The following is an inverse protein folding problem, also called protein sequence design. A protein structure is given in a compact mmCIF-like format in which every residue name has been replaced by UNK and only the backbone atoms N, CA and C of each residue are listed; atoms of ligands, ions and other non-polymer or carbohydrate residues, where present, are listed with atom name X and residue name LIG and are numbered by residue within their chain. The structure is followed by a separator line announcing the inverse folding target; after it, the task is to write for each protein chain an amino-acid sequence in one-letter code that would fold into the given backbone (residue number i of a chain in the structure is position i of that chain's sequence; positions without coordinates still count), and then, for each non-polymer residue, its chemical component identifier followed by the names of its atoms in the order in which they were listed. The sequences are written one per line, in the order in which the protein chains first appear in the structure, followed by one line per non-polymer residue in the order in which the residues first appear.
data_IF_314709275721
#
_entry.id   IF_314709275721
#
_cell.length_a   1.000
_cell.length_b   1.000
_cell.length_c   1.000
_cell.angle_alpha   90.00
_cell.angle_beta   90.00
_cell.angle_gamma   90.00
#
_symmetry.space_group_name_H-M   'P 1'
#
loop_
_entity.id
_entity.type
_entity.pdbx_description
1 polymer ?
#
# COMPACT_ATOMS: atom_id res chain seq x y z
N UNK A 1 -6.37 -7.03 1.10
CA UNK A 1 -6.92 -5.66 0.51
C UNK A 1 -7.99 -5.71 -0.41
N UNK A 2 -7.33 -5.49 -1.92
CA UNK A 2 -7.87 -6.09 -2.76
C UNK A 2 -9.23 -6.48 -3.13
N UNK A 3 -9.16 -7.64 -2.31
CA UNK A 3 -10.20 -9.18 -2.02
C UNK A 3 -10.62 -8.71 -0.81
N UNK A 4 -10.95 -7.93 -0.20
CA UNK A 4 -11.59 -7.23 0.76
C UNK A 4 -12.55 -6.83 0.30
N UNK A 5 -12.37 -5.45 -0.85
CA UNK A 5 -12.78 -4.41 -1.87
C UNK A 5 -14.10 -5.49 -2.60
N UNK A 6 -13.59 -6.70 -3.29
CA UNK A 6 -14.09 -7.10 -3.79
C UNK A 6 -15.71 -8.17 -3.19
N UNK A 7 -15.25 -8.42 -1.92
CA UNK A 7 -15.70 -9.04 -1.30
C UNK A 7 -17.08 -8.37 -0.59
N UNK A 8 -16.17 -7.18 -0.20
CA UNK A 8 -17.26 -6.04 0.36
C UNK A 8 -18.68 -5.41 -0.74
N UNK A 9 -18.06 -5.40 -2.16
CA UNK A 9 -19.17 -5.29 -3.05
C UNK A 9 -20.28 -6.45 -3.75
N UNK A 10 -19.53 -7.63 -3.26
CA UNK A 10 -20.33 -8.87 -3.78
C UNK A 10 -21.02 -9.04 -2.46
N UNK A 11 -20.46 -8.76 -1.22
CA UNK A 11 -21.38 -8.57 0.09
C UNK A 11 -22.71 -7.65 0.06
N UNK A 12 -22.63 -6.35 -0.65
CA UNK A 12 -23.38 -5.47 -0.17
C UNK A 12 -24.20 -5.71 -1.97
N UNK A 13 -24.42 -6.00 -2.80
CA UNK A 13 -25.24 -6.64 -3.95
C UNK A 13 -25.85 -7.76 -3.32
N UNK A 14 -25.01 -8.94 -2.82
CA UNK A 14 -26.30 -10.25 -2.03
C UNK A 14 -26.31 -10.09 -1.00
N UNK A 15 -26.17 -9.16 -0.74
CA UNK A 15 -26.86 -8.95 1.11
C UNK A 15 -26.62 -10.05 1.72
N UNK A 16 -25.02 -10.52 1.44
CA UNK A 16 -24.88 -12.02 2.49
C UNK A 16 -23.62 -11.48 3.70
N UNK A 17 -24.03 -11.73 4.89
CA UNK A 17 -23.42 -11.52 6.00
C UNK A 17 -22.49 -12.11 6.09
N UNK A 18 -22.18 -13.19 5.20
CA UNK A 18 -20.71 -14.36 5.36
C UNK A 18 -19.79 -13.31 4.69
N UNK A 19 -19.98 -12.48 3.41
CA UNK A 19 -18.74 -11.84 2.85
C UNK A 19 -18.65 -10.83 3.14
N UNK A 20 -19.65 -10.26 4.11
CA UNK A 20 -18.94 -9.10 4.86
C UNK A 20 -18.19 -9.37 5.94
N UNK A 21 -18.71 -10.56 6.70
CA UNK A 21 -17.47 -10.98 7.59
C UNK A 21 -16.38 -11.48 6.77
N UNK A 22 -16.06 -11.82 5.57
CA UNK A 22 -14.69 -12.41 5.28
C UNK A 22 -13.98 -11.03 4.58
N UNK A 23 -14.64 -9.98 4.32
CA UNK A 23 -14.05 -8.85 3.88
C UNK A 23 -13.27 -7.85 5.17
N UNK A 24 -14.20 -7.94 6.30
CA UNK A 24 -13.42 -7.58 7.35
C UNK A 24 -12.58 -8.11 7.70
N UNK A 25 -12.49 -9.30 7.99
CA UNK A 25 -11.34 -9.78 8.33
C UNK A 25 -10.02 -9.88 7.29
N UNK A 26 -10.01 -10.16 6.01
CA UNK A 26 -9.21 -9.58 4.86
C UNK A 26 -8.77 -8.41 4.83
N UNK A 27 -9.88 -7.23 5.64
CA UNK A 27 -9.28 -5.55 5.46
C UNK A 27 -8.43 -5.68 6.89
N UNK A 28 -8.77 -6.22 8.08
CA UNK A 28 -7.48 -6.64 9.68
C UNK A 28 -6.23 -7.27 8.81
N UNK A 29 -6.29 -8.21 8.43
CA UNK A 29 -5.14 -8.79 7.89
C UNK A 29 -4.30 -8.25 7.19
N UNK A 30 -5.25 -7.22 5.91
CA UNK A 30 -4.43 -6.50 4.92
C UNK A 30 -3.61 -5.51 5.38
N UNK A 31 -3.94 -4.87 6.73
CA UNK A 31 -3.80 -3.70 7.41
C UNK A 31 -2.83 -4.16 7.90
N UNK A 32 -2.58 -5.12 9.05
CA UNK A 32 -1.58 -5.67 9.53
C UNK A 32 -0.40 -6.45 8.27
N UNK A 33 -0.59 -6.90 7.24
CA UNK A 33 0.27 -6.78 6.20
C UNK A 33 0.92 -5.61 5.79
N UNK A 34 0.31 -4.43 5.84
CA UNK A 34 0.70 -2.95 5.41
C UNK A 34 1.53 -2.55 6.71
N UNK A 35 1.26 -2.60 7.73
CA UNK A 35 2.45 -2.32 8.63
C UNK A 35 3.51 -3.04 8.88
N UNK A 36 3.47 -4.55 8.44
CA UNK A 36 4.46 -5.34 8.49
C UNK A 36 5.53 -4.64 7.77
N UNK A 37 4.73 -4.24 6.19
CA UNK A 37 5.66 -3.97 5.43
C UNK A 37 6.18 -2.14 5.21
N UNK A 38 5.07 -1.88 5.81
CA UNK A 38 5.86 -0.33 6.17
C UNK A 38 7.46 -0.16 6.92
N UNK A 39 7.36 -0.84 8.29
CA UNK A 39 7.81 -1.15 9.52
C UNK A 39 9.55 -1.62 8.53
N UNK A 40 9.18 -2.85 7.99
CA UNK A 40 10.15 -3.87 7.08
C UNK A 40 11.06 -2.84 5.98
N UNK A 41 10.11 -2.13 5.21
CA UNK A 41 11.08 -0.88 4.38
C UNK A 41 11.43 0.09 4.81
N UNK A 42 10.80 1.21 5.91
CA UNK A 42 11.59 2.17 6.33
C UNK A 42 13.08 1.35 7.04
N UNK A 43 12.84 0.23 7.94
CA UNK A 43 14.58 -0.70 8.31
C UNK A 43 15.77 -0.71 7.38
N UNK A 44 14.64 -1.07 6.07
CA UNK A 44 15.76 -1.28 4.68
C UNK A 44 16.10 0.07 4.36
N UNK A 45 15.34 1.14 4.07
CA UNK A 45 15.54 2.61 4.12
C UNK A 45 17.13 3.07 4.40
N UNK A 46 16.51 2.66 5.78
CA UNK A 46 17.62 3.44 6.75
C UNK A 46 19.09 2.74 6.40
N UNK A 47 18.92 1.41 6.35
CA UNK A 47 20.74 0.88 5.86
C UNK A 47 20.99 0.94 4.59
N UNK A 48 20.38 1.13 3.57
CA UNK A 48 20.56 1.24 2.10
C UNK A 48 21.41 2.82 1.76
N UNK A 49 22.54 2.46 0.39
CA UNK A 49 22.91 3.54 0.29
C UNK A 49 22.20 3.80 -0.96
N UNK A 50 21.73 5.00 -1.39
CA UNK A 50 21.38 5.38 -2.41
C UNK A 50 21.31 6.51 -3.30
N UNK A 51 21.88 6.66 -4.39
CA UNK A 51 21.76 8.18 -4.92
C UNK A 51 20.08 9.25 -4.99
N UNK A 52 20.61 10.44 -5.31
CA UNK A 52 19.53 11.41 -4.82
C UNK A 52 18.30 10.93 -5.87
N UNK A 53 18.32 10.56 -7.32
CA UNK A 53 17.50 10.19 -7.84
C UNK A 53 16.54 9.00 -7.25
N UNK A 54 17.26 7.58 -6.53
CA UNK A 54 16.47 6.58 -6.14
C UNK A 54 16.10 7.16 -4.66
N UNK A 55 16.51 8.40 -4.17
CA UNK A 55 16.03 8.70 -2.51
C UNK A 55 14.76 9.90 -3.15
N UNK A 56 14.65 10.30 -4.19
CA UNK A 56 13.27 11.02 -4.59
C UNK A 56 12.23 10.06 -4.94
N UNK A 57 12.57 9.26 -6.06
CA UNK A 57 11.46 7.63 -5.46
C UNK A 57 10.78 7.00 -4.39
N UNK A 58 11.83 6.72 -3.41
CA UNK A 58 11.95 5.87 -1.85
C UNK A 58 10.86 7.01 -1.58
N UNK A 59 11.30 8.14 -1.30
CA UNK A 59 10.53 9.22 -0.08
C UNK A 59 9.07 9.32 -1.02
N UNK A 60 8.70 9.70 -2.37
CA UNK A 60 7.53 9.39 -2.33
C UNK A 60 7.02 7.63 -2.21
N UNK A 61 7.66 6.56 -2.90
CA UNK A 61 6.76 5.34 -2.03
C UNK A 61 6.67 5.25 -0.73
N UNK A 62 7.86 5.43 0.37
CA UNK A 62 7.64 5.87 1.86
C UNK A 62 6.26 6.42 2.16
N UNK A 63 6.24 7.71 1.49
CA UNK A 63 4.92 8.44 1.81
C UNK A 63 3.64 7.58 1.18
N UNK A 64 3.84 7.50 0.22
CA UNK A 64 2.12 6.04 0.01
C UNK A 64 2.44 4.86 0.90
N UNK A 65 3.14 4.14 1.22
CA UNK A 65 3.30 3.09 2.01
C UNK A 65 2.27 4.20 3.41
N UNK A 66 2.46 5.25 4.49
CA UNK A 66 2.05 5.74 5.25
C UNK A 66 0.34 6.58 5.00
N UNK A 67 0.37 6.28 3.99
CA UNK A 67 -0.77 7.21 3.54
C UNK A 67 -1.96 5.90 3.50
N UNK A 68 -1.47 4.82 2.93
CA UNK A 68 -2.17 3.29 2.98
C UNK A 68 -2.43 3.05 4.36
N UNK A 69 -1.35 3.08 5.25
CA UNK A 69 -1.53 2.35 6.49
C UNK A 69 -2.54 3.39 7.40
N UNK A 70 -2.34 4.59 7.21
CA UNK A 70 -3.68 5.94 7.74
C UNK A 70 -5.16 5.25 7.28
N UNK A 71 -4.86 4.93 5.98
CA UNK A 71 -6.40 4.58 5.17
C UNK A 71 -7.11 3.25 6.09
N UNK A 72 -6.24 2.44 5.46
CA UNK A 72 -6.35 0.88 6.29
C UNK A 72 -7.22 1.30 7.71
N UNK A 73 -5.98 1.82 8.45
CA UNK A 73 -6.30 2.37 10.04
C UNK A 73 -7.95 2.85 10.06
N UNK A 74 -7.93 4.02 9.36
CA UNK A 74 -9.20 4.64 9.47
C UNK A 74 -10.65 3.35 8.48
N UNK A 75 -10.48 3.02 7.79
CA UNK A 75 -10.80 1.93 7.28
C UNK A 75 -11.63 1.18 8.24
N UNK A 76 -10.54 -0.08 9.27
CA UNK A 76 -11.01 -0.94 10.34
C UNK A 76 -11.41 0.26 11.20
N UNK A 77 -11.28 1.25 11.81
CA UNK A 77 -11.61 2.50 12.61
C UNK A 77 -12.95 2.49 12.15
N UNK A 78 -13.32 3.05 11.18
CA UNK A 78 -14.88 3.44 10.63
C UNK A 78 -15.83 2.03 10.60
N UNK A 79 -15.53 1.10 10.24
CA UNK A 79 -15.87 -0.29 10.36
C UNK A 79 -15.88 -0.41 11.64
N UNK A 80 -15.49 -0.49 12.66
CA UNK A 80 -15.83 -1.14 13.77
C UNK A 80 -16.78 0.27 14.53
N UNK A 81 -16.83 1.59 14.60
CA UNK A 81 -17.59 2.58 14.76
C UNK A 81 -18.89 1.91 14.05
N UNK A 82 -19.00 1.62 13.16
CA UNK A 82 -20.39 1.05 12.17
C UNK A 82 -20.92 0.21 12.84
N UNK A 83 -20.12 -0.91 13.60
CA UNK A 83 -20.82 -1.96 13.83
C UNK A 83 -21.18 -1.83 15.70
N UNK A 84 -20.46 -1.03 16.19
CA UNK A 84 -20.93 -0.59 17.26
C UNK A 84 -22.08 0.80 16.89
N UNK A 85 -22.25 1.24 16.48
CA UNK A 85 -23.49 1.83 16.01
C UNK A 85 -25.05 0.89 15.89
N UNK A 86 -25.66 1.28 16.43
CA UNK A 86 -27.43 0.78 15.43
C UNK A 86 -28.06 1.61 14.81
N UNK A 87 -26.99 2.94 14.65
CA UNK A 87 -27.59 3.90 13.62
C UNK A 87 -27.03 3.29 12.23
N UNK A 88 -28.20 3.30 11.38
CA UNK A 88 -27.60 2.85 9.68
C UNK A 88 -27.01 3.68 9.27
N UNK A 89 -25.55 3.52 9.15
CA UNK A 89 -24.36 4.39 8.57
C UNK A 89 -24.42 4.41 7.17
N UNK A 90 -24.32 5.36 6.21
CA UNK A 90 -24.40 4.64 4.56
C UNK A 90 -23.52 4.10 4.32
N UNK A 91 -23.28 2.67 3.47
CA UNK A 91 -22.48 1.72 3.25
C UNK A 91 -21.73 2.01 2.26
N UNK A 92 -22.25 2.98 1.51
CA UNK A 92 -21.27 3.59 0.21
C UNK A 92 -20.20 4.58 0.89
N UNK A 93 -20.01 5.10 1.82
CA UNK A 93 -18.93 5.74 2.78
C UNK A 93 -17.75 4.49 2.92
N UNK A 94 -18.02 3.95 3.67
CA UNK A 94 -17.40 2.83 3.34
C UNK A 94 -16.35 1.98 2.55
N UNK A 95 -17.53 1.71 1.09
CA UNK A 95 -17.17 1.26 0.06
C UNK A 95 -16.11 2.57 -0.47
N UNK A 96 -16.50 3.54 -0.65
CA UNK A 96 -15.46 4.65 -1.03
C UNK A 96 -14.34 4.75 -0.83
N UNK A 97 -14.09 4.67 1.11
CA UNK A 97 -13.22 4.09 1.21
C UNK A 97 -12.19 3.55 1.08
N UNK A 98 -12.73 1.97 0.30
CA UNK A 98 -11.84 1.13 0.58
C UNK A 98 -11.77 1.21 -1.06
N UNK A 99 -12.12 2.03 -2.07
CA UNK A 99 -11.58 1.76 -3.31
C UNK A 99 -10.22 3.01 -3.33
N UNK A 100 -10.54 3.77 -2.32
CA UNK A 100 -9.31 4.65 -2.34
C UNK A 100 -8.24 4.25 -1.77
N UNK A 101 -8.48 2.89 -0.89
CA UNK A 101 -7.44 2.73 -0.09
C UNK A 101 -6.78 1.97 -1.02
N UNK A 102 -7.35 0.91 -2.21
CA UNK A 102 -6.85 0.27 -3.04
C UNK A 102 -5.98 0.89 -4.62
N UNK A 103 -6.49 1.98 -4.31
CA UNK A 103 -5.69 3.03 -5.37
C UNK A 103 -4.68 3.56 -4.50
N UNK A 104 -4.55 4.00 -3.42
CA UNK A 104 -3.30 3.92 -2.81
C UNK A 104 -2.33 3.11 -2.66
N UNK A 105 -3.08 1.52 -2.61
CA UNK A 105 -2.24 0.91 -2.68
C UNK A 105 -1.16 0.30 -3.83
N UNK A 106 -2.52 0.01 -4.85
CA UNK A 106 -1.58 0.53 -6.39
C UNK A 106 -0.67 1.02 -6.92
N UNK A 107 -1.25 2.63 -6.53
CA UNK A 107 0.03 3.62 -6.25
C UNK A 107 1.63 3.15 -5.52
N UNK A 108 1.38 2.66 -4.36
CA UNK A 108 2.24 2.39 -3.76
C UNK A 108 3.32 1.40 -4.17
N UNK A 109 2.30 0.18 -4.61
CA UNK A 109 2.83 -1.05 -5.21
C UNK A 109 3.89 -0.91 -6.69
N UNK A 110 3.03 0.24 -7.61
CA UNK A 110 3.80 0.52 -8.75
C UNK A 110 5.37 1.19 -8.43
N UNK A 111 5.31 2.53 -7.81
CA UNK A 111 6.97 2.73 -6.73
C UNK A 111 7.51 1.37 -6.21
N UNK A 112 7.50 0.73 -5.85
CA UNK A 112 7.72 0.02 -5.09
C UNK A 112 8.58 -0.82 -5.80
N UNK A 113 7.95 -1.28 -7.25
CA UNK A 113 8.05 -1.81 -8.18
C UNK A 113 9.04 -1.34 -9.12
N UNK A 114 9.25 0.24 -9.45
CA UNK A 114 10.10 0.68 -10.13
C UNK A 114 11.15 0.76 -8.97
N UNK A 115 11.14 1.29 -7.38
CA UNK A 115 12.46 0.86 -7.16
C UNK A 115 12.96 -0.36 -7.19
N UNK A 116 12.78 -1.77 -7.21
CA UNK A 116 13.36 -3.02 -7.23
C UNK A 116 13.65 -3.05 -8.41
N UNK A 117 13.01 -2.90 -9.42
CA UNK A 117 13.12 -3.27 -11.13
C UNK A 117 14.36 -2.25 -11.85
N UNK A 118 13.71 -1.00 -11.67
CA UNK A 118 14.64 0.04 -12.63
C UNK A 118 15.68 0.28 -11.60
N UNK A 119 15.88 0.88 -10.32
CA UNK A 119 16.56 0.82 -9.81
C UNK A 119 17.42 -0.02 -8.80
N UNK A 120 17.24 -1.22 -8.74
CA UNK A 120 17.49 -2.41 -8.26
C UNK A 120 17.88 -2.23 -6.42
N UNK A 121 17.03 -1.30 -6.15
CA UNK A 121 16.93 -1.13 -4.39
C UNK A 121 16.72 -2.91 -3.94
N UNK A 122 17.58 -3.27 -3.65
CA UNK A 122 17.39 -5.06 -2.72
C UNK A 122 17.95 -5.54 -3.22
N UNK A 123 18.46 -5.35 -4.37
CA UNK A 123 19.39 -6.93 -4.93
C UNK A 123 21.06 -5.87 -5.08
N UNK A 124 21.71 -7.11 -4.91
CA UNK A 124 23.24 -7.34 -5.10
C UNK A 124 23.94 -6.20 -6.47
N UNK A 125 23.24 -5.64 -7.26
CA UNK A 125 24.01 -4.77 -7.61
C UNK A 125 22.81 -3.37 -8.19
N UNK A 126 22.63 -2.46 -7.29
CA UNK A 126 21.94 -1.23 -7.73
C UNK A 126 22.94 -0.62 -8.77
N UNK A 127 22.16 -0.71 -9.66
CA UNK A 127 22.29 -0.10 -10.97
C UNK A 127 22.36 2.04 -10.96
N UNK A 128 23.40 2.12 -10.11
CA UNK A 128 23.85 4.02 -10.17
C UNK A 128 24.03 3.96 -12.00
N UNK A 129 23.27 4.69 -12.91
CA UNK A 129 23.63 4.73 -13.87
C UNK A 129 23.62 6.36 -14.06
N UNK A 130 24.94 6.25 -13.48
CA UNK A 130 26.38 7.04 -13.72
C UNK A 130 26.92 6.39 -15.28
N UNK A 131 26.55 6.51 -16.71
CA UNK A 131 27.01 6.36 -17.94
C UNK A 131 28.25 7.86 -17.42
N UNK A 132 29.42 7.19 -17.23
CA UNK A 132 30.40 7.70 -17.84
C UNK A 132 30.49 7.19 -18.94
N UNK A 133 30.53 7.56 -20.41
CA UNK A 133 31.22 7.29 -22.04
C UNK A 133 32.41 7.05 -21.75
N UNK A 134 33.16 6.29 -22.27
CA UNK A 134 34.42 5.78 -22.37
C UNK A 134 34.94 7.30 -22.68
N UNK A 135 36.21 7.41 -22.07
CA UNK A 135 37.14 8.42 -22.52
C UNK A 135 37.87 7.38 -23.15
N UNK A 136 38.04 7.88 -24.74
CA UNK A 136 38.90 7.25 -25.92
C UNK A 136 40.57 7.73 -25.12
N UNK A 137 41.03 6.92 -24.97
CA UNK A 137 42.72 6.77 -24.89
C UNK A 137 43.10 7.16 -26.50
N UNK A 138 43.58 8.51 -26.41
CA UNK A 138 44.53 8.89 -26.45
C UNK A 138 46.06 9.11 -26.24
#
# INVERSE_FOLDING_TARGET
MVTALALETVGLILRREACRRAAWWNLVLGALGAAAAALTGRAAAAAAKHSFEIHEVMTQHERLGYLVLGLAGAAVSWRFATRASSRRRDPWIGWALMVVLVGALAAGAHLGGRLVYEYGVGGVYGRSTGIEVATPAL
#
